data_IF_170561196889
#
_entry.id   IF_170561196889
#
_cell.length_a   1.000
_cell.length_b   1.000
_cell.length_c   1.000
_cell.angle_alpha   90.00
_cell.angle_beta   90.00
_cell.angle_gamma   90.00
#
_symmetry.space_group_name_H-M   'P 1'
#
loop_
_entity.id
_entity.type
_entity.pdbx_description
1 polymer ?
#
# COMPACT_ATOMS: atom_id res chain seq x y z
N UNK A 1 -31.65 -30.63 -14.07
CA UNK A 1 -30.45 -30.50 -13.78
C UNK A 1 -29.75 -30.05 -12.63
N UNK A 2 -29.04 -30.82 -11.82
CA UNK A 2 -28.08 -30.93 -10.43
C UNK A 2 -27.43 -29.72 -9.84
N UNK A 3 -28.28 -28.63 -8.88
CA UNK A 3 -28.01 -27.58 -8.38
C UNK A 3 -27.10 -27.90 -7.53
N UNK A 4 -26.43 -27.20 -6.91
CA UNK A 4 -25.51 -26.52 -6.01
C UNK A 4 -26.50 -25.78 -5.53
N UNK A 5 -26.22 -25.97 -3.84
CA UNK A 5 -27.31 -25.07 -3.14
C UNK A 5 -26.13 -24.41 -2.06
N UNK A 6 -26.69 -23.25 -2.15
CA UNK A 6 -25.35 -22.99 -0.99
C UNK A 6 -25.80 -23.00 0.30
N UNK A 7 -24.82 -23.45 1.14
CA UNK A 7 -24.39 -24.13 2.99
C UNK A 7 -23.99 -22.90 3.63
N UNK A 8 -24.52 -22.37 4.80
CA UNK A 8 -23.85 -22.02 5.82
C UNK A 8 -23.54 -22.79 6.99
N UNK A 9 -22.26 -23.30 7.05
CA UNK A 9 -21.72 -24.05 8.41
C UNK A 9 -22.25 -23.09 9.88
N UNK A 10 -22.68 -24.41 10.53
CA UNK A 10 -23.37 -23.80 12.17
C UNK A 10 -22.05 -23.43 13.24
N UNK A 11 -21.32 -24.09 12.35
CA UNK A 11 -19.47 -23.71 13.51
C UNK A 11 -18.95 -23.74 12.79
N UNK A 12 -17.78 -23.11 13.66
CA UNK A 12 -16.12 -22.82 13.53
C UNK A 12 -15.28 -24.62 13.14
N UNK A 13 -15.75 -25.54 13.85
CA UNK A 13 -14.93 -26.35 13.89
C UNK A 13 -15.66 -27.20 12.58
N UNK A 14 -17.34 -27.57 12.61
CA UNK A 14 -17.60 -27.80 10.85
C UNK A 14 -16.92 -27.15 10.08
N UNK A 15 -16.37 -25.84 10.02
CA UNK A 15 -15.93 -24.87 8.70
C UNK A 15 -14.67 -25.46 8.45
N UNK A 16 -13.91 -25.86 9.71
CA UNK A 16 -12.44 -26.35 10.15
C UNK A 16 -12.41 -28.35 8.91
N UNK A 17 -13.48 -28.44 9.22
CA UNK A 17 -13.21 -30.22 8.55
C UNK A 17 -13.96 -29.87 7.09
N UNK A 18 -14.29 -29.04 6.47
CA UNK A 18 -14.52 -28.68 4.98
C UNK A 18 -13.87 -28.20 4.94
N UNK A 19 -12.50 -27.12 5.81
CA UNK A 19 -11.58 -26.62 4.56
C UNK A 19 -10.73 -27.67 4.87
N UNK A 20 -10.39 -28.39 5.79
CA UNK A 20 -8.86 -29.71 5.92
C UNK A 20 -9.22 -31.07 4.67
N UNK A 21 -10.66 -31.05 4.04
CA UNK A 21 -10.99 -31.95 2.96
C UNK A 21 -10.66 -31.25 1.97
N UNK A 22 -10.72 -29.69 1.32
CA UNK A 22 -10.82 -29.07 0.38
C UNK A 22 -9.27 -28.15 0.68
N UNK A 23 -8.36 -28.33 1.54
CA UNK A 23 -6.97 -27.45 1.53
C UNK A 23 -6.47 -27.40 0.38
N UNK A 24 -6.56 -28.29 -0.76
CA UNK A 24 -5.61 -28.05 -1.94
C UNK A 24 -6.49 -26.96 -2.89
N UNK A 25 -7.75 -26.95 -2.79
CA UNK A 25 -8.89 -25.44 -3.15
C UNK A 25 -8.12 -24.03 -2.88
N UNK A 26 -7.50 -24.04 -1.66
CA UNK A 26 -6.85 -22.45 -0.98
C UNK A 26 -5.31 -22.31 -1.93
N UNK A 27 -4.83 -23.62 -2.13
CA UNK A 27 -3.49 -23.39 -2.99
C UNK A 27 -2.82 -24.66 -3.46
N UNK A 28 -2.52 -24.97 -4.88
CA UNK A 28 -1.92 -26.04 -4.67
C UNK A 28 -0.58 -26.28 -4.52
N UNK A 29 -0.53 -27.83 -3.74
CA UNK A 29 0.37 -28.04 -2.94
C UNK A 29 0.72 -27.53 -1.37
N UNK A 30 -0.33 -27.12 -0.96
CA UNK A 30 -0.54 -26.69 0.57
C UNK A 30 -0.70 -27.84 1.23
N UNK A 31 0.18 -28.46 2.36
CA UNK A 31 0.33 -29.86 3.23
C UNK A 31 -0.04 -28.72 4.83
N UNK A 32 -0.75 -29.87 5.13
CA UNK A 32 -1.70 -29.78 6.50
C UNK A 32 -0.39 -30.34 7.22
N UNK A 33 0.13 -29.27 8.25
CA UNK A 33 1.49 -29.85 9.19
C UNK A 33 0.63 -30.39 10.26
N UNK A 34 -0.34 -28.97 10.84
CA UNK A 34 -0.91 -29.31 12.22
C UNK A 34 -2.36 -28.38 12.27
N UNK A 35 -3.65 -29.20 12.62
CA UNK A 35 -5.06 -28.76 12.99
C UNK A 35 -4.69 -28.61 14.22
N UNK A 36 -4.98 -27.41 14.99
CA UNK A 36 -5.61 -26.73 16.41
C UNK A 36 -4.09 -26.66 16.73
N UNK A 37 -3.14 -26.06 16.43
CA UNK A 37 -1.77 -26.16 16.39
C UNK A 37 -1.28 -25.01 18.06
N UNK A 38 -0.56 -25.95 19.13
CA UNK A 38 -0.34 -25.22 20.27
C UNK A 38 0.77 -23.90 20.14
N UNK A 39 0.55 -22.86 19.79
CA UNK A 39 1.31 -21.74 19.92
C UNK A 39 1.31 -21.42 21.86
N UNK A 40 2.67 -20.93 22.01
CA UNK A 40 2.78 -20.12 23.23
C UNK A 40 1.78 -18.42 23.35
N UNK A 41 0.84 -18.20 22.20
CA UNK A 41 0.00 -17.55 22.11
C UNK A 41 -1.35 -17.97 22.40
N UNK A 42 -2.14 -19.15 22.00
CA UNK A 42 -3.50 -19.50 22.03
C UNK A 42 -3.03 -20.72 20.69
N UNK A 43 -3.86 -21.06 20.49
CA UNK A 43 -4.23 -22.49 19.75
C UNK A 43 -4.38 -21.73 18.35
N UNK A 44 -3.77 -21.96 17.49
CA UNK A 44 -3.89 -21.66 15.76
C UNK A 44 -4.58 -22.74 14.77
N UNK A 45 -5.64 -22.18 14.27
CA UNK A 45 -6.09 -22.66 13.34
C UNK A 45 -5.65 -24.20 12.77
N UNK A 46 -4.88 -23.76 11.84
CA UNK A 46 -4.05 -24.50 10.70
C UNK A 46 -2.75 -23.61 10.70
N UNK A 47 -1.88 -24.61 11.44
CA UNK A 47 -0.21 -24.75 10.64
C UNK A 47 0.07 -25.75 9.51
N UNK A 48 0.52 -24.80 8.33
CA UNK A 48 0.57 -25.59 6.66
C UNK A 48 2.08 -25.39 6.62
N UNK A 49 2.39 -26.09 5.71
CA UNK A 49 3.59 -25.54 4.90
C UNK A 49 3.72 -25.56 3.05
N UNK A 50 3.77 -24.64 2.28
CA UNK A 50 3.36 -24.43 1.06
C UNK A 50 4.47 -25.32 0.22
N UNK A 51 4.30 -25.21 -1.07
CA UNK A 51 4.65 -26.03 -1.98
C UNK A 51 6.19 -25.60 -2.24
N UNK A 52 6.76 -24.61 -1.73
CA UNK A 52 8.03 -24.21 -1.43
C UNK A 52 8.47 -24.89 0.67
N UNK A 53 7.97 -25.19 0.85
CA UNK A 53 8.06 -25.30 1.92
C UNK A 53 8.13 -24.74 2.74
N UNK A 54 7.55 -23.31 3.03
CA UNK A 54 7.25 -22.01 3.55
C UNK A 54 6.35 -22.28 4.60
N UNK A 55 6.28 -22.09 5.98
CA UNK A 55 5.23 -21.81 6.40
C UNK A 55 4.04 -21.01 6.22
N UNK A 56 2.80 -21.31 6.94
CA UNK A 56 1.58 -21.02 6.44
C UNK A 56 0.62 -20.57 7.33
N UNK A 57 0.45 -19.69 8.16
CA UNK A 57 -0.30 -20.00 9.24
C UNK A 57 -1.90 -19.38 8.39
N UNK A 58 -3.04 -19.83 9.00
CA UNK A 58 -4.09 -19.77 8.58
C UNK A 58 -4.90 -19.82 9.95
N UNK A 59 -5.85 -18.77 9.66
CA UNK A 59 -6.78 -18.11 10.57
C UNK A 59 -8.27 -17.84 10.12
N UNK A 60 -9.24 -18.85 10.53
CA UNK A 60 -10.44 -18.94 10.15
C UNK A 60 -11.30 -18.33 11.06
N UNK A 61 -12.56 -17.42 10.65
CA UNK A 61 -13.66 -17.26 11.39
C UNK A 61 -15.05 -17.16 10.26
N UNK A 62 -15.90 -17.92 11.41
CA UNK A 62 -17.78 -18.23 10.04
C UNK A 62 -17.64 -17.00 9.65
N UNK A 63 -17.85 -15.66 10.78
CA UNK A 63 -18.31 -14.39 10.30
C UNK A 63 -17.10 -13.62 9.87
N UNK A 64 -17.21 -12.38 10.26
CA UNK A 64 -16.88 -10.95 10.47
C UNK A 64 -16.22 -10.92 11.85
N UNK A 65 -14.60 -10.50 11.80
CA UNK A 65 -14.52 -10.19 12.86
C UNK A 65 -12.82 -9.36 12.59
N UNK A 66 -13.32 -8.44 13.83
CA UNK A 66 -11.98 -7.66 13.69
C UNK A 66 -10.94 -7.95 14.58
N UNK A 67 -11.21 -8.60 15.21
CA UNK A 67 -9.60 -9.15 15.86
C UNK A 67 -8.68 -10.19 15.30
N UNK A 68 -9.56 -11.35 14.61
CA UNK A 68 -8.69 -11.72 13.58
C UNK A 68 -7.50 -11.50 12.84
N UNK A 69 -6.91 -10.48 12.67
CA UNK A 69 -5.88 -10.01 12.05
C UNK A 69 -4.62 -10.01 13.24
N UNK A 70 -5.04 -9.83 14.78
CA UNK A 70 -4.55 -9.80 15.75
C UNK A 70 -4.45 -10.82 16.05
N UNK A 71 -4.99 -11.68 16.10
CA UNK A 71 -4.72 -12.88 16.76
C UNK A 71 -3.65 -13.72 15.83
N UNK A 72 -3.88 -13.55 14.61
CA UNK A 72 -2.82 -14.14 13.34
C UNK A 72 -1.30 -13.55 13.53
N UNK A 73 -1.42 -12.12 13.75
CA UNK A 73 0.01 -11.93 14.13
C UNK A 73 1.00 -12.25 15.17
N UNK A 74 -0.08 -12.39 16.19
CA UNK A 74 0.23 -12.81 17.25
C UNK A 74 0.75 -14.22 17.32
N UNK A 75 -0.13 -15.15 16.38
CA UNK A 75 0.78 -16.78 16.09
C UNK A 75 1.95 -16.69 15.40
N UNK A 76 1.75 -15.47 14.29
CA UNK A 76 3.49 -14.98 13.59
C UNK A 76 4.66 -15.19 14.50
N UNK A 77 4.28 -14.02 15.01
CA UNK A 77 5.18 -13.74 15.87
C UNK A 77 6.16 -14.80 17.03
N UNK A 78 4.79 -15.62 17.38
CA UNK A 78 5.84 -16.62 18.06
C UNK A 78 6.17 -17.70 16.85
N UNK A 79 5.53 -18.05 16.14
CA UNK A 79 5.89 -19.53 15.39
C UNK A 79 7.34 -18.74 14.17
N UNK A 80 7.51 -17.49 14.14
CA UNK A 80 8.47 -17.01 13.04
C UNK A 80 10.18 -17.00 14.43
N UNK A 81 9.39 -16.83 15.73
CA UNK A 81 10.72 -16.69 16.24
C UNK A 81 11.72 -18.19 16.56
N UNK A 82 10.70 -18.89 16.40
CA UNK A 82 10.58 -20.66 15.94
C UNK A 82 10.56 -21.55 15.20
N UNK A 83 10.78 -20.86 13.98
CA UNK A 83 10.94 -21.76 12.83
C UNK A 83 11.65 -22.40 12.67
N UNK A 84 12.81 -22.27 13.15
CA UNK A 84 13.75 -23.91 13.06
C UNK A 84 13.38 -24.93 14.25
N UNK A 85 12.65 -24.47 15.23
CA UNK A 85 12.49 -25.72 16.46
C UNK A 85 11.10 -26.49 15.70
N UNK A 86 9.92 -25.23 15.14
CA UNK A 86 8.76 -25.84 14.43
C UNK A 86 9.15 -27.16 12.94
N UNK A 87 10.25 -26.47 12.35
CA UNK A 87 10.65 -27.08 11.19
C UNK A 87 11.37 -28.92 11.86
N UNK A 88 12.00 -28.80 12.79
CA UNK A 88 12.44 -29.74 13.40
C UNK A 88 11.33 -30.73 14.17
N UNK A 89 10.11 -29.89 14.38
CA UNK A 89 8.53 -31.13 14.87
C UNK A 89 8.37 -31.75 13.47
N UNK A 90 8.49 -31.27 12.48
CA UNK A 90 8.27 -31.46 11.18
C UNK A 90 9.26 -32.14 10.28
N UNK A 91 9.99 -32.27 10.95
CA UNK A 91 11.99 -32.84 9.65
C UNK A 91 11.31 -33.74 8.66
N UNK A 92 9.64 -34.66 8.99
CA UNK A 92 9.45 -35.51 7.70
C UNK A 92 8.39 -34.75 6.41
N UNK A 93 8.29 -33.60 6.69
CA UNK A 93 7.56 -32.32 5.75
C UNK A 93 8.47 -31.66 4.85
N UNK A 94 9.91 -31.68 5.08
CA UNK A 94 10.80 -30.77 4.74
C UNK A 94 10.54 -29.30 4.57
N UNK A 95 10.00 -28.48 5.95
CA UNK A 95 9.77 -27.20 6.18
C UNK A 95 11.18 -26.60 6.16
N UNK A 96 11.38 -25.10 5.06
CA UNK A 96 11.66 -24.28 5.42
C UNK A 96 12.05 -23.40 5.95
N UNK A 97 13.29 -23.45 7.12
CA UNK A 97 12.85 -22.58 8.32
C UNK A 97 13.26 -21.45 7.75
N UNK A 98 14.01 -21.14 6.94
CA UNK A 98 15.24 -19.46 6.27
C UNK A 98 13.71 -18.88 6.00
N UNK A 99 12.95 -18.89 5.21
CA UNK A 99 11.76 -18.20 5.08
C UNK A 99 10.56 -17.85 6.54
N UNK A 100 10.13 -16.44 6.43
CA UNK A 100 9.34 -15.94 7.63
C UNK A 100 8.43 -16.58 7.28
N UNK A 101 7.68 -16.94 8.12
CA UNK A 101 6.12 -17.43 7.71
C UNK A 101 5.14 -16.67 6.87
N UNK A 102 4.26 -16.81 6.10
CA UNK A 102 3.03 -16.42 5.42
C UNK A 102 1.88 -16.73 6.30
N UNK A 103 0.23 -15.20 6.13
CA UNK A 103 -0.68 -15.76 6.56
C UNK A 103 -2.03 -15.97 5.70
N UNK A 104 -2.48 -16.58 6.08
CA UNK A 104 -3.61 -16.67 5.33
C UNK A 104 -5.06 -16.36 6.26
N UNK A 105 -5.83 -15.35 5.94
CA UNK A 105 -7.02 -15.46 6.75
C UNK A 105 -8.48 -15.83 6.03
N UNK A 106 -9.18 -16.71 6.52
CA UNK A 106 -10.31 -16.76 6.05
C UNK A 106 -11.54 -16.74 6.92
N UNK A 107 -12.69 -15.88 6.05
CA UNK A 107 -13.68 -15.38 6.67
C UNK A 107 -15.04 -15.46 6.05
N UNK A 108 -16.18 -15.37 6.21
CA UNK A 108 -17.42 -15.36 5.20
C UNK A 108 -17.44 -13.93 4.74
N UNK A 109 -16.84 -12.83 5.39
CA UNK A 109 -16.64 -11.56 4.73
C UNK A 109 -15.21 -10.50 5.76
N UNK A 110 -14.55 -9.44 5.01
CA UNK A 110 -13.83 -9.23 5.91
C UNK A 110 -14.35 -7.49 5.72
N UNK A 111 -13.74 -6.72 6.63
CA UNK A 111 -14.44 -5.14 7.26
C UNK A 111 -13.57 -4.49 6.04
N UNK A 112 -13.70 -3.13 5.47
CA UNK A 112 -12.74 -2.32 4.60
C UNK A 112 -11.56 -2.14 5.70
N UNK A 113 -11.91 -1.89 6.81
CA UNK A 113 -11.01 -1.86 8.28
C UNK A 113 -9.79 -3.58 7.83
N UNK A 114 -10.07 -4.15 8.10
CA UNK A 114 -9.08 -5.56 8.08
C UNK A 114 -8.60 -5.61 6.46
N UNK A 115 -9.66 -5.15 5.47
CA UNK A 115 -8.87 -5.46 4.58
C UNK A 115 -7.46 -4.05 3.94
N UNK A 116 -7.69 -2.93 4.66
CA UNK A 116 -6.61 -1.92 4.56
C UNK A 116 -6.16 -2.46 5.20
N UNK A 117 -6.22 -2.85 6.85
CA UNK A 117 -4.88 -3.35 7.63
C UNK A 117 -3.32 -4.30 7.49
N UNK A 118 -4.33 -5.31 7.10
CA UNK A 118 -3.55 -6.33 6.37
C UNK A 118 -2.79 -5.77 4.99
N UNK A 119 -2.63 -4.87 4.62
CA UNK A 119 -1.47 -4.00 4.16
C UNK A 119 -0.43 -3.03 4.46
N UNK A 120 -0.83 -2.85 5.84
CA UNK A 120 0.21 -1.61 6.49
C UNK A 120 1.59 -2.87 7.02
N UNK A 121 1.19 -4.14 7.28
CA UNK A 121 1.88 -5.14 8.45
C UNK A 121 2.80 -5.68 7.95
N UNK A 122 3.70 -6.17 8.36
CA UNK A 122 4.54 -7.90 7.99
C UNK A 122 3.88 -8.82 9.20
N UNK A 123 4.13 -9.90 8.59
CA UNK A 123 4.53 -10.45 6.96
C UNK A 123 3.20 -10.18 6.42
N UNK A 124 3.61 -10.99 5.09
CA UNK A 124 2.61 -11.14 4.16
C UNK A 124 0.95 -11.61 4.29
N UNK A 125 0.05 -10.83 3.84
CA UNK A 125 -1.40 -11.65 4.27
C UNK A 125 -2.22 -11.62 3.38
N UNK A 126 -2.92 -12.71 2.99
CA UNK A 126 -3.95 -13.21 2.24
C UNK A 126 -5.06 -13.33 2.90
N UNK A 127 -6.07 -12.54 2.25
CA UNK A 127 -7.42 -12.47 2.79
C UNK A 127 -8.16 -13.42 1.65
N UNK A 128 -8.84 -14.23 2.40
CA UNK A 128 -9.87 -15.50 1.54
C UNK A 128 -11.33 -15.34 2.11
N UNK A 129 -12.36 -15.08 1.25
CA UNK A 129 -14.00 -14.79 1.92
C UNK A 129 -14.28 -16.21 1.36
N UNK A 130 -14.87 -16.65 2.08
CA UNK A 130 -15.62 -18.08 1.58
C UNK A 130 -16.66 -18.50 1.11
N UNK A 131 -17.32 -19.53 0.50
CA UNK A 131 -18.56 -19.95 0.23
C UNK A 131 -18.96 -21.38 0.53
N UNK A 132 -19.66 -21.89 1.14
CA UNK A 132 -19.72 -23.23 1.08
C UNK A 132 -21.49 -23.40 0.24
N UNK A 133 -20.83 -24.66 0.04
CA UNK A 133 -22.13 -25.12 -1.44
C UNK A 133 -22.53 -26.86 -0.56
N UNK A 134 -23.57 -26.99 -0.82
CA UNK A 134 -24.24 -28.53 -1.37
C UNK A 134 -24.00 -28.95 -2.42
N UNK A 135 -23.16 -29.93 -2.84
CA UNK A 135 -23.10 -30.59 -4.08
C UNK A 135 -24.45 -31.75 -4.48
N UNK A 136 -24.71 -31.89 -5.29
CA UNK A 136 -26.15 -33.43 -5.76
C UNK A 136 -25.49 -34.54 -5.45
N UNK A 137 -24.19 -34.66 -4.76
CA UNK A 137 -23.87 -36.25 -3.98
C UNK A 137 -24.43 -35.97 -2.60
N UNK A 138 -24.93 -34.78 -2.17
CA UNK A 138 -24.92 -34.59 -0.67
C UNK A 138 -23.85 -34.00 0.02
N UNK A 139 -22.50 -34.32 -0.49
CA UNK A 139 -21.83 -33.57 0.12
C UNK A 139 -21.25 -31.83 0.20
N UNK A 140 -20.79 -31.58 0.83
CA UNK A 140 -20.10 -30.06 1.42
C UNK A 140 -18.64 -29.74 0.33
N UNK A 141 -19.07 -28.57 -0.10
CA UNK A 141 -17.47 -28.31 -0.96
C UNK A 141 -17.44 -26.92 -0.80
N UNK A 142 -16.22 -26.29 -0.87
CA UNK A 142 -16.09 -24.73 -0.21
C UNK A 142 -15.35 -23.95 -1.18
N UNK A 143 -15.89 -22.59 -1.95
CA UNK A 143 -15.09 -22.09 -2.41
C UNK A 143 -14.43 -20.88 -2.22
N UNK A 144 -13.12 -20.41 -2.05
CA UNK A 144 -12.42 -18.96 -1.75
C UNK A 144 -12.56 -18.59 -2.80
N UNK A 145 -12.63 -16.79 -2.46
CA UNK A 145 -12.46 -15.85 -3.13
C UNK A 145 -11.54 -14.59 -2.86
N UNK A 146 -10.34 -14.47 -3.11
CA UNK A 146 -9.44 -13.56 -3.06
C UNK A 146 -9.48 -12.34 -2.78
N UNK A 147 -9.49 -11.77 -1.76
CA UNK A 147 -10.07 -10.05 -1.49
C UNK A 147 -9.00 -9.07 -2.04
N UNK A 148 -9.06 -8.68 -2.86
CA UNK A 148 -7.95 -7.10 -3.50
C UNK A 148 -7.88 -6.73 -2.26
N UNK A 149 -6.60 -6.32 -1.74
CA UNK A 149 -6.27 -5.08 -0.81
C UNK A 149 -6.94 -3.77 -1.11
N UNK A 150 -7.77 -2.57 0.14
CA UNK A 150 -7.63 -1.53 -0.61
C UNK A 150 -6.09 -0.72 -0.38
N UNK A 151 -5.88 -0.32 -1.04
CA UNK A 151 -4.51 0.53 -1.00
C UNK A 151 -4.68 2.08 -0.05
N UNK A 152 -4.30 2.15 0.80
CA UNK A 152 -4.59 3.38 1.36
C UNK A 152 -4.64 4.66 0.29
N UNK A 153 -5.64 5.62 0.51
CA UNK A 153 -6.00 6.69 -0.67
C UNK A 153 -4.83 7.19 -0.31
N UNK A 154 -4.09 8.10 -1.75
CA UNK A 154 -2.93 8.76 -1.40
C UNK A 154 -2.93 10.07 -0.74
N UNK A 155 -2.48 10.68 0.38
CA UNK A 155 -2.66 11.25 1.57
C UNK A 155 -3.26 12.86 0.11
N UNK A 156 -4.13 13.30 0.90
CA UNK A 156 -4.62 14.56 0.04
C UNK A 156 -3.94 15.69 0.15
N UNK A 157 -3.85 17.00 -0.23
CA UNK A 157 -2.70 18.09 -0.81
C UNK A 157 -2.88 18.40 0.52
N UNK A 158 -1.77 19.06 1.23
CA UNK A 158 -1.32 19.89 2.28
C UNK A 158 -1.62 21.15 2.00
N UNK A 159 -2.36 21.66 3.01
CA UNK A 159 -2.47 23.50 2.63
C UNK A 159 -1.02 24.05 2.55
N UNK A 160 -0.89 25.12 1.24
CA UNK A 160 0.16 25.61 0.93
C UNK A 160 1.15 26.34 2.14
N UNK A 161 0.32 26.67 3.31
CA UNK A 161 0.91 27.40 4.56
C UNK A 161 1.77 26.26 5.24
N UNK A 162 1.17 24.80 5.28
CA UNK A 162 1.84 23.78 5.86
C UNK A 162 2.91 23.38 5.20
N UNK A 163 3.26 23.64 4.00
CA UNK A 163 4.37 23.27 3.25
C UNK A 163 5.93 24.34 3.07
N UNK A 164 4.90 25.59 3.37
CA UNK A 164 5.96 26.40 3.28
C UNK A 164 6.68 26.35 4.74
N UNK A 165 6.19 26.64 6.00
CA UNK A 165 6.02 25.73 7.38
C UNK A 165 7.10 24.63 7.63
N UNK A 166 6.91 24.09 6.65
CA UNK A 166 7.85 22.53 6.47
C UNK A 166 8.85 22.44 6.84
N UNK A 167 9.58 23.83 5.69
CA UNK A 167 10.80 24.20 5.94
C UNK A 167 11.51 25.28 7.25
N UNK A 168 12.73 24.43 7.93
CA UNK A 168 13.03 24.82 9.09
C UNK A 168 14.06 25.49 8.98
N UNK A 169 14.57 25.92 7.80
CA UNK A 169 15.92 26.40 7.84
C UNK A 169 15.51 28.37 7.88
N UNK A 170 15.00 28.91 8.66
CA UNK A 170 14.49 30.45 8.71
C UNK A 170 15.28 31.47 7.68
N UNK A 171 16.43 31.29 7.51
CA UNK A 171 17.11 31.89 6.78
C UNK A 171 16.74 31.56 5.12
N UNK A 172 16.22 30.74 4.97
CA UNK A 172 15.96 30.09 3.25
C UNK A 172 14.47 30.81 3.68
N UNK A 173 13.37 31.12 3.99
CA UNK A 173 12.52 31.15 4.07
C UNK A 173 11.77 33.11 3.10
N UNK A 174 12.63 33.42 3.64
CA UNK A 174 12.92 35.05 2.55
C UNK A 174 12.52 34.67 0.85
N UNK A 175 14.28 33.61 0.34
CA UNK A 175 14.55 33.53 -0.57
C UNK A 175 13.36 32.52 -1.07
N UNK A 176 12.39 31.50 -0.44
CA UNK A 176 11.47 30.66 -0.76
C UNK A 176 10.34 31.53 -1.43
N UNK A 177 9.72 32.72 -0.48
CA UNK A 177 9.10 33.66 -0.61
C UNK A 177 9.11 34.56 -1.82
N UNK A 178 10.32 34.50 -1.86
CA UNK A 178 11.02 35.77 -3.36
C UNK A 178 10.54 34.75 -4.20
N UNK A 179 11.38 33.77 -4.69
CA UNK A 179 11.23 33.18 -5.57
C UNK A 179 9.22 32.83 -5.81
N UNK A 180 8.53 32.44 -5.12
CA UNK A 180 7.15 32.00 -5.08
C UNK A 180 6.96 33.60 -5.69
N UNK A 181 7.11 34.43 -5.01
CA UNK A 181 6.12 35.52 -5.76
C UNK A 181 6.89 36.11 -7.05
N UNK A 182 8.31 35.41 -7.65
CA UNK A 182 8.69 35.47 -8.74
C UNK A 182 8.15 35.23 -10.03
N UNK A 183 7.77 33.16 -9.40
CA UNK A 183 6.86 32.78 -10.52
C UNK A 183 5.26 33.26 -10.55
N UNK A 184 4.89 33.71 -9.76
CA UNK A 184 3.50 34.44 -9.50
C UNK A 184 3.28 35.85 -10.28
N UNK A 185 4.00 36.18 -10.64
CA UNK A 185 4.69 37.64 -11.24
C UNK A 185 4.86 37.35 -12.74
N UNK A 186 5.26 36.41 -13.16
CA UNK A 186 5.48 35.44 -14.37
C UNK A 186 4.59 36.31 -15.75
N UNK A 187 3.47 36.57 -15.32
CA UNK A 187 2.33 36.50 -15.87
C UNK A 187 1.30 36.49 -15.54
N UNK A 188 -0.28 36.66 -16.39
CA UNK A 188 -1.55 36.31 -15.84
C UNK A 188 -1.86 35.19 -16.14
N UNK A 189 -3.11 34.49 -15.30
CA UNK A 189 -3.10 32.96 -16.12
C UNK A 189 -2.67 31.83 -14.97
N UNK A 190 -1.27 32.26 -13.95
CA UNK A 190 -0.55 31.55 -13.02
C UNK A 190 -1.67 31.10 -12.12
N UNK A 191 -1.82 29.68 -11.76
CA UNK A 191 -2.77 29.05 -11.14
C UNK A 191 -1.53 28.53 -9.78
N UNK A 192 -1.93 29.06 -8.88
CA UNK A 192 -0.75 28.07 -7.99
C UNK A 192 -1.45 27.25 -6.92
N UNK A 193 -1.29 25.84 -6.72
CA UNK A 193 -1.44 24.60 -6.14
C UNK A 193 -0.87 24.01 -5.05
N UNK A 194 -1.17 23.80 -4.02
CA UNK A 194 -0.69 21.97 -3.68
C UNK A 194 -0.72 20.80 -3.69
N UNK A 195 0.62 20.31 -3.95
CA UNK A 195 0.53 18.68 -3.73
C UNK A 195 0.29 18.18 -2.36
N UNK A 196 0.41 16.70 -2.12
CA UNK A 196 1.06 16.24 -1.06
C UNK A 196 2.51 16.65 -0.13
N UNK A 197 3.68 16.49 -1.38
CA UNK A 197 5.11 17.05 -0.94
C UNK A 197 5.40 18.16 -1.05
N UNK A 198 4.71 19.22 -2.23
CA UNK A 198 5.41 20.30 -2.97
C UNK A 198 4.54 21.27 -3.19
N UNK A 199 4.98 22.78 -3.57
CA UNK A 199 3.80 23.93 -4.13
C UNK A 199 4.12 23.75 -5.69
N UNK A 200 3.08 23.82 -6.33
CA UNK A 200 3.08 23.60 -7.95
C UNK A 200 2.48 24.70 -8.57
N UNK A 201 3.09 25.22 -9.94
CA UNK A 201 2.04 26.52 -9.88
C UNK A 201 1.79 25.51 -12.25
N UNK A 202 0.25 25.72 -12.75
CA UNK A 202 0.06 25.63 -13.43
C UNK A 202 -0.66 26.96 -14.12
N UNK A 203 -0.49 26.70 -15.54
CA UNK A 203 -0.85 27.56 -16.64
C UNK A 203 -2.54 27.37 -16.71
N UNK A 204 -3.32 28.18 -16.80
CA UNK A 204 -5.13 28.14 -17.41
C UNK A 204 -5.03 27.37 -18.10
N UNK A 205 -4.27 26.50 -18.85
CA UNK A 205 -4.31 25.26 -19.69
C UNK A 205 -4.53 23.76 -18.87
N UNK A 206 -4.39 24.36 -17.59
CA UNK A 206 -4.07 22.82 -16.30
C UNK A 206 -3.18 21.97 -16.36
N UNK A 207 -2.23 22.87 -17.26
CA UNK A 207 -0.42 22.08 -17.20
C UNK A 207 0.24 23.04 -16.42
N UNK A 208 1.05 22.18 -15.50
CA UNK A 208 2.21 22.57 -14.57
C UNK A 208 3.27 22.69 -15.09
N UNK A 209 3.86 24.03 -14.95
CA UNK A 209 5.06 24.37 -15.48
C UNK A 209 6.19 25.00 -14.25
N UNK A 210 5.95 24.76 -13.20
CA UNK A 210 7.05 24.86 -12.18
C UNK A 210 6.57 24.37 -11.19
N UNK A 211 7.74 24.33 -9.89
CA UNK A 211 7.42 23.38 -8.90
C UNK A 211 8.43 24.29 -7.59
N UNK A 212 8.27 24.12 -6.73
CA UNK A 212 8.65 24.83 -4.97
C UNK A 212 8.73 23.32 -4.11
N UNK A 213 9.59 22.37 -4.05
CA UNK A 213 9.80 21.68 -3.12
C UNK A 213 10.04 21.64 -2.24
N UNK A 214 9.74 21.73 -0.86
CA UNK A 214 10.08 22.40 0.75
C UNK A 214 10.33 20.98 1.21
N UNK A 215 11.87 21.12 1.37
CA UNK A 215 12.33 19.98 2.70
C UNK A 215 12.73 21.05 4.04
N UNK A 216 12.88 20.60 4.75
CA UNK A 216 13.57 20.77 6.59
C UNK A 216 14.37 21.78 6.35
N UNK A 217 15.58 21.51 5.58
CA UNK A 217 16.43 22.09 5.33
C UNK A 217 17.35 23.18 4.43
N UNK A 218 16.54 23.04 2.93
CA UNK A 218 16.43 23.45 2.12
C UNK A 218 15.38 23.06 0.82
N UNK A 219 15.40 23.26 -0.23
CA UNK A 219 14.32 23.78 -1.25
C UNK A 219 14.26 23.37 -2.17
N UNK A 220 13.88 22.57 -2.94
CA UNK A 220 14.44 22.60 -4.74
C UNK A 220 13.20 23.18 -5.22
N UNK A 221 13.90 24.25 -6.27
CA UNK A 221 12.74 24.57 -7.14
C UNK A 221 13.00 24.23 -8.59
N UNK A 222 12.31 24.20 -9.27
CA UNK A 222 12.36 23.89 -10.61
C UNK A 222 11.06 24.26 -11.90
N UNK A 223 11.59 23.92 -13.36
CA UNK A 223 10.85 23.65 -14.55
C UNK A 223 10.30 22.46 -14.77
N UNK A 224 8.73 22.58 -15.42
CA UNK A 224 8.24 21.36 -16.09
C UNK A 224 8.71 21.61 -17.68
N UNK A 225 10.09 21.40 -18.27
CA UNK A 225 10.43 21.74 -19.97
C UNK A 225 8.96 21.46 -20.93
N UNK A 226 8.82 22.98 -21.54
CA UNK A 226 7.42 22.58 -22.26
C UNK A 226 7.78 23.25 -23.34
N UNK A 227 7.44 22.21 -24.53
CA UNK A 227 7.80 23.10 -26.03
C UNK A 227 7.02 23.54 -26.37
N UNK A 228 7.52 23.79 -27.80
CA UNK A 228 5.94 25.06 -28.34
C UNK A 228 4.95 24.31 -29.04
N UNK A 229 4.97 23.13 -28.96
CA UNK A 229 3.91 21.82 -29.16
C UNK A 229 3.54 21.42 -28.23
N UNK A 230 3.76 21.71 -26.61
CA UNK A 230 3.00 22.01 -25.38
C UNK A 230 3.39 20.59 -24.77
N UNK A 231 4.36 20.07 -25.16
CA UNK A 231 4.77 18.28 -25.08
C UNK A 231 5.97 18.66 -24.00
N UNK A 232 5.41 18.29 -22.65
CA UNK A 232 6.41 17.72 -21.65
C UNK A 232 8.06 17.10 -22.21
N UNK A 233 9.18 18.05 -22.06
CA UNK A 233 10.07 17.37 -22.49
C UNK A 233 11.09 16.60 -21.53
N UNK A 234 11.51 17.39 -20.31
CA UNK A 234 11.95 16.92 -19.35
C UNK A 234 11.69 18.19 -17.61
N UNK A 235 12.41 17.83 -17.03
CA UNK A 235 12.20 18.56 -15.61
C UNK A 235 13.19 19.06 -15.22
N UNK A 236 13.91 20.17 -15.06
CA UNK A 236 14.98 20.76 -14.55
C UNK A 236 15.05 21.39 -13.33
N UNK A 237 15.63 21.40 -12.33
CA UNK A 237 15.72 21.86 -10.94
C UNK A 237 16.90 22.46 -10.45
N UNK A 238 16.87 23.28 -9.24
CA UNK A 238 18.23 23.21 -8.44
C UNK A 238 17.72 23.19 -7.06
N UNK A 239 18.65 22.92 -6.33
CA UNK A 239 18.75 22.92 -4.85
C UNK A 239 19.31 24.05 -4.45
N UNK A 240 18.52 24.36 -3.69
CA UNK A 240 18.93 25.87 -2.45
C UNK A 240 19.04 25.39 -1.43
N UNK A 241 20.33 25.15 -0.70
CA UNK A 241 20.85 24.68 0.70
C UNK A 241 21.47 25.91 1.32
N UNK A 242 22.19 26.63 0.84
CA UNK A 242 22.33 28.35 1.40
C UNK A 242 21.81 29.61 1.14
N UNK A 243 21.08 29.67 0.01
CA UNK A 243 20.60 30.23 -0.32
C UNK A 243 21.63 31.45 -1.37
N UNK A 244 22.52 31.41 -1.67
CA UNK A 244 23.07 32.03 -2.80
C UNK A 244 23.63 31.23 -4.03
N UNK A 245 22.75 30.37 -4.21
CA UNK A 245 22.39 29.31 -5.00
C UNK A 245 21.81 30.03 -6.45
N UNK A 246 22.45 30.55 -7.82
CA UNK A 246 21.86 31.05 -8.82
C UNK A 246 21.15 30.20 -9.48
N UNK A 247 19.54 30.59 -9.33
CA UNK A 247 18.31 30.23 -10.00
C UNK A 247 17.84 30.69 -10.82
N UNK A 248 18.54 31.99 -11.54
CA UNK A 248 18.00 32.53 -12.54
C UNK A 248 17.87 31.80 -13.69
N UNK A 249 18.60 30.50 -13.92
CA UNK A 249 18.59 30.17 -15.24
C UNK A 249 17.14 29.06 -15.32
N UNK A 250 16.98 28.68 -14.00
CA UNK A 250 15.70 27.47 -14.17
C UNK A 250 14.74 28.62 -13.93
N UNK A 251 14.35 29.71 -13.30
CA UNK A 251 13.29 30.81 -13.75
C UNK A 251 13.32 31.18 -15.20
N UNK A 252 14.43 31.47 -15.50
CA UNK A 252 14.19 31.42 -17.36
C UNK A 252 13.71 30.53 -18.01
N UNK A 253 13.83 29.15 -17.64
CA UNK A 253 13.19 27.84 -17.77
C UNK A 253 11.68 27.69 -17.46
N UNK A 254 11.21 28.12 -16.80
CA UNK A 254 10.21 28.54 -15.98
C UNK A 254 8.99 29.51 -17.33
N UNK A 255 9.49 30.54 -17.15
CA UNK A 255 9.39 31.49 -18.14
C UNK A 255 8.76 31.20 -19.52
N UNK A 256 10.00 30.33 -20.00
CA UNK A 256 10.05 29.66 -21.52
C UNK A 256 8.68 28.77 -21.13
N UNK A 257 8.59 28.09 -20.48
CA UNK A 257 7.68 26.60 -20.08
C UNK A 257 6.24 27.48 -20.28
N UNK A 258 6.09 28.60 -19.30
CA UNK A 258 4.72 29.68 -19.32
C UNK A 258 3.98 30.29 -20.96
N UNK A 259 5.33 30.37 -21.68
CA UNK A 259 4.82 31.04 -22.71
C UNK A 259 4.55 30.12 -23.70
N UNK A 260 5.66 28.40 -23.29
CA UNK A 260 5.12 27.88 -24.36
C UNK A 260 3.77 27.24 -23.98
N UNK A 261 3.21 27.63 -23.02
CA UNK A 261 1.80 26.72 -22.81
C UNK A 261 0.95 28.09 -22.93
N UNK A 262 1.36 28.69 -23.65
CA UNK A 262 0.41 30.10 -24.30
C UNK A 262 0.38 30.93 -23.45
N UNK A 263 1.25 31.30 -22.07
CA UNK A 263 1.32 32.37 -21.47
C UNK A 263 1.61 33.51 -21.92
N UNK A 264 1.38 34.56 -21.18
CA UNK A 264 2.09 36.18 -21.52
C UNK A 264 2.29 36.64 -20.50
N UNK A 265 4.02 36.70 -20.38
CA UNK A 265 5.19 37.85 -19.38
C UNK A 265 4.68 39.04 -19.17
N UNK A 266 4.19 39.51 -18.12
CA UNK A 266 4.40 40.78 -17.48
C UNK A 266 5.58 41.48 -17.81
N UNK A 267 5.69 42.46 -18.09
CA UNK A 267 6.71 43.54 -18.70
C UNK A 267 7.25 44.60 -16.95
#
# INVERSE_FOLDING_TARGET
MATLKKYYPQSEAELHMIIQAELDAIEGGLELLQHEYPSGKGILDFLCADSDHRLVIIEVKLHEDENILFQALRYYGDIDKNRYVVARLFADKDVNPEDPPRIILIAERFSEDIRRLSTLVRPDIELLEYSVVTLPTGEKGILYHPVSPVPPPPPGPKPIEWLLNYLKEESLKPLLQEIRQAVKGIGKGIEEYATPNYIAYKHTSGRQFAYIWPRRRYFDFGANIVDEDRRLLDYEGIRIETGDEDYSEVLAKVKTSFVNLGGKLEG
#
